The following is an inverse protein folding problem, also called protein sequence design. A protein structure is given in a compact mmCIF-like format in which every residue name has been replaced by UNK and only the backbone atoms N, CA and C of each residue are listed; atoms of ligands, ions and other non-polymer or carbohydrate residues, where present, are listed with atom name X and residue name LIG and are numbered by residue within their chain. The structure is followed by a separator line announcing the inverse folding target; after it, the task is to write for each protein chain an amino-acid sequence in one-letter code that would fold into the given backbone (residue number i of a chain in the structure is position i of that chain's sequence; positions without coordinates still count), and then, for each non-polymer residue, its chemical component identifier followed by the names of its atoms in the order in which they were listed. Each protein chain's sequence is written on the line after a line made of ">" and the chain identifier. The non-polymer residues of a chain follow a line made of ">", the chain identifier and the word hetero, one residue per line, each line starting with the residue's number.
data_IF_974940966985
#
_entry.id   IF_974940966985
#
_cell.length_a   1.000
_cell.length_b   1.000
_cell.length_c   1.000
_cell.angle_alpha   90.00
_cell.angle_beta   90.00
_cell.angle_gamma   90.00
#
_symmetry.space_group_name_H-M   'P 1'
#
loop_
_entity.id
_entity.type
_entity.pdbx_description
1 polymer ?
#
# COMPACT_ATOMS: atom_id res chain seq x y z
N UNK A 1 -0.56 -2.16 6.41
CA UNK A 1 -0.26 -3.35 6.88
C UNK A 1 -1.65 -3.94 6.65
N UNK A 2 -1.83 -4.46 6.28
CA UNK A 2 -2.92 -6.24 6.20
C UNK A 2 -3.28 -6.90 7.71
N UNK A 3 -4.48 -7.15 8.23
CA UNK A 3 -4.44 -8.16 8.97
C UNK A 3 -4.36 -9.47 8.31
N UNK A 4 -4.42 -9.91 7.63
CA UNK A 4 -4.03 -11.19 6.86
C UNK A 4 -2.40 -11.64 6.72
N UNK A 5 -1.56 -10.41 6.91
CA UNK A 5 0.16 -10.50 7.39
C UNK A 5 0.03 -11.28 8.50
N UNK A 6 1.30 -12.45 8.31
CA UNK A 6 1.30 -13.51 9.50
C UNK A 6 1.42 -12.71 11.16
N UNK A 7 2.46 -11.83 10.61
CA UNK A 7 3.60 -11.11 11.60
C UNK A 7 2.07 -10.27 12.34
N UNK A 8 1.58 -9.00 11.54
CA UNK A 8 0.25 -8.50 12.29
C UNK A 8 -0.88 -9.65 13.00
N UNK A 9 -1.27 -11.08 12.09
CA UNK A 9 -2.25 -11.85 12.89
C UNK A 9 -1.65 -12.50 13.94
N UNK A 10 -0.99 -12.76 14.41
CA UNK A 10 0.19 -12.99 15.72
C UNK A 10 0.03 -11.72 16.66
N UNK A 11 0.49 -10.58 16.09
CA UNK A 11 0.47 -9.26 17.02
C UNK A 11 -1.27 -9.18 17.37
N UNK A 12 -2.16 -9.69 16.50
CA UNK A 12 -3.08 -8.98 16.83
C UNK A 12 -3.88 -10.50 17.72
N UNK A 13 -3.59 -11.22 17.63
CA UNK A 13 -3.93 -12.59 18.28
C UNK A 13 -3.55 -12.48 20.11
N UNK A 14 -2.44 -12.09 19.94
CA UNK A 14 -1.71 -11.93 21.13
C UNK A 14 -2.54 -10.62 21.66
N UNK A 15 -2.71 -10.24 21.33
CA UNK A 15 -3.52 -8.72 22.41
C UNK A 15 -4.90 -9.19 22.53
N UNK A 16 -5.20 -10.02 22.01
CA UNK A 16 -6.55 -10.58 22.29
C UNK A 16 -7.75 -10.50 21.52
N UNK A 17 -7.01 -10.01 19.89
CA UNK A 17 -8.43 -9.41 18.88
C UNK A 17 -8.71 -11.26 18.15
N UNK A 18 -9.81 -10.63 17.79
CA UNK A 18 -9.99 -11.26 16.37
C UNK A 18 -9.77 -10.92 14.95
N UNK A 19 -9.70 -11.73 13.93
CA UNK A 19 -9.34 -11.45 12.41
C UNK A 19 -10.56 -12.61 11.86
N UNK A 20 -11.17 -11.60 10.71
CA UNK A 20 -12.57 -12.42 10.30
C UNK A 20 -12.48 -11.87 8.64
N UNK A 21 -12.51 -13.03 8.12
CA UNK A 21 -12.42 -12.92 6.34
C UNK A 21 -13.68 -13.40 5.68
N UNK A 22 -14.59 -12.89 5.38
CA UNK A 22 -15.63 -13.01 4.58
C UNK A 22 -15.46 -13.85 3.08
N UNK A 23 -15.74 -14.74 2.73
CA UNK A 23 -15.98 -14.90 0.95
C UNK A 23 -15.70 -13.34 -0.09
N UNK A 24 -14.84 -13.39 -0.59
CA UNK A 24 -14.60 -12.18 -0.99
C UNK A 24 -14.59 -11.08 -0.50
N UNK A 25 -14.12 -10.97 0.88
CA UNK A 25 -13.93 -10.07 1.26
C UNK A 25 -12.35 -10.03 2.04
N UNK A 26 -12.01 -8.39 2.06
CA UNK A 26 -10.53 -8.49 2.59
C UNK A 26 -10.59 -9.04 4.37
N UNK A 27 -9.72 -9.32 5.02
CA UNK A 27 -9.50 -9.16 6.05
C UNK A 27 -9.74 -8.31 7.39
N UNK A 28 -10.35 -8.56 8.09
CA UNK A 28 -10.47 -7.62 9.28
C UNK A 28 -10.61 -7.69 10.56
N UNK A 29 -9.87 -6.42 11.36
CA UNK A 29 -9.74 -6.92 12.60
C UNK A 29 -11.61 -6.31 13.16
N UNK A 30 -11.88 -7.07 14.44
CA UNK A 30 -13.09 -7.45 14.92
C UNK A 30 -14.52 -6.86 13.74
N UNK A 31 -14.31 -7.44 12.87
CA UNK A 31 -15.33 -7.06 11.62
C UNK A 31 -15.27 -5.46 11.51
N UNK A 32 -14.25 -4.50 11.77
CA UNK A 32 -14.31 -3.44 11.53
C UNK A 32 -13.08 -2.71 10.53
N UNK A 33 -11.82 -2.96 10.77
CA UNK A 33 -10.79 -2.20 9.97
C UNK A 33 -10.32 -3.38 9.35
N UNK A 34 -10.04 -3.24 7.95
CA UNK A 34 -8.87 -3.71 7.05
C UNK A 34 -7.74 -3.52 7.13
N UNK A 35 -7.05 -2.71 8.05
CA UNK A 35 -5.78 -2.13 8.57
C UNK A 35 -5.12 -2.41 9.77
N UNK A 36 -4.40 -3.08 10.11
CA UNK A 36 -3.76 -3.59 11.15
C UNK A 36 -2.76 -2.56 11.72
N UNK A 37 -2.29 -1.36 11.24
CA UNK A 37 -2.03 0.01 12.09
C UNK A 37 -2.32 1.17 11.28
N UNK A 38 -2.38 2.02 12.35
CA UNK A 38 -3.24 3.41 12.10
C UNK A 38 -2.45 4.34 12.64
N UNK A 39 -2.98 5.42 12.18
CA UNK A 39 -3.03 6.60 12.91
C UNK A 39 -4.63 6.95 13.64
N UNK A 40 -4.74 7.02 14.62
CA UNK A 40 -6.41 7.86 15.15
C UNK A 40 -7.18 6.18 15.40
N UNK A 41 -8.60 6.53 15.10
CA UNK A 41 -9.28 5.17 15.32
C UNK A 41 -9.17 4.86 17.15
N UNK A 42 -9.15 6.00 17.85
CA UNK A 42 -9.81 5.35 19.03
C UNK A 42 -10.22 4.56 19.97
N UNK A 43 -11.45 4.53 18.78
CA UNK A 43 -12.76 3.21 19.10
C UNK A 43 -12.16 2.23 19.20
N UNK A 44 -11.24 1.77 19.11
CA UNK A 44 -10.67 0.60 18.69
C UNK A 44 -9.05 0.42 20.01
N UNK A 45 -9.15 -0.79 20.90
CA UNK A 45 -8.04 -1.06 21.64
C UNK A 45 -6.48 -1.02 20.84
N UNK A 46 -5.98 0.20 21.49
CA UNK A 46 -4.46 0.38 20.72
C UNK A 46 -2.88 -0.66 20.48
N UNK A 47 -3.62 -1.92 21.69
CA UNK A 47 -3.03 -3.12 21.50
C UNK A 47 -3.46 -3.93 19.83
N UNK A 48 -4.64 -3.74 19.55
CA UNK A 48 -5.43 -4.10 18.37
C UNK A 48 -4.74 -3.84 16.94
N UNK A 49 -4.57 -2.25 17.11
CA UNK A 49 -4.30 -1.32 15.62
C UNK A 49 -3.70 -0.13 16.45
N UNK A 50 -2.00 -0.85 16.32
CA UNK A 50 -0.73 0.63 17.06
C UNK A 50 -0.68 1.18 16.11
N UNK A 51 -0.32 2.33 15.98
CA UNK A 51 0.17 3.70 15.62
C UNK A 51 1.97 3.22 15.17
N UNK A 52 2.60 2.38 15.09
CA UNK A 52 3.76 2.25 15.21
C UNK A 52 4.30 1.42 13.56
N UNK A 53 5.31 2.52 12.94
CA UNK A 53 5.63 2.01 11.86
C UNK A 53 6.52 0.98 11.94
N UNK A 54 6.86 0.17 10.30
CA UNK A 54 8.05 -0.36 9.90
C UNK A 54 8.97 0.90 9.25
N UNK A 55 10.49 0.68 10.07
CA UNK A 55 11.32 1.93 9.01
C UNK A 55 12.13 0.42 9.08
N UNK A 56 12.75 0.71 7.65
CA UNK A 56 13.85 0.48 6.75
C UNK A 56 14.47 1.20 6.39
N UNK A 57 16.01 0.95 6.22
CA UNK A 57 16.99 1.91 5.44
C UNK A 57 17.45 1.02 4.71
N UNK A 58 17.80 1.54 3.56
CA UNK A 58 18.83 1.14 2.59
C UNK A 58 19.68 2.24 1.58
N UNK A 59 21.08 1.41 1.56
CA UNK A 59 21.92 2.50 1.47
C UNK A 59 21.62 2.94 -0.26
N UNK A 60 22.26 3.48 -0.20
CA UNK A 60 22.05 4.64 -1.43
C UNK A 60 22.17 3.62 -2.49
N UNK A 61 21.66 3.42 -3.63
CA UNK A 61 21.88 2.91 -5.28
C UNK A 61 22.28 3.77 -5.85
N UNK A 62 23.36 3.52 -6.58
CA UNK A 62 23.30 4.72 -7.52
C UNK A 62 23.24 3.86 -9.12
N UNK A 63 22.49 3.39 -9.21
CA UNK A 63 21.27 2.66 -10.37
C UNK A 63 19.79 2.78 -9.70
N UNK A 64 19.38 2.83 -9.17
CA UNK A 64 17.85 3.11 -8.84
C UNK A 64 17.38 4.61 -9.04
N UNK A 65 17.31 4.28 -10.50
CA UNK A 65 16.48 6.04 -11.03
C UNK A 65 15.17 6.39 -9.54
N UNK A 66 14.04 5.68 -9.38
CA UNK A 66 13.21 6.27 -8.81
C UNK A 66 12.69 5.47 -7.76
N UNK A 67 12.23 6.26 -7.01
CA UNK A 67 11.05 6.10 -5.55
C UNK A 67 9.70 6.26 -5.87
N UNK A 68 8.80 5.23 -5.89
CA UNK A 68 7.12 5.53 -5.99
C UNK A 68 6.56 5.26 -4.90
N UNK A 69 5.72 6.10 -4.68
CA UNK A 69 4.96 5.88 -3.14
C UNK A 69 3.38 6.33 -3.70
N UNK A 70 2.45 4.82 -3.28
CA UNK A 70 0.72 4.97 -3.61
C UNK A 70 0.27 4.48 -2.60
N UNK A 71 -0.78 4.61 -2.31
CA UNK A 71 -2.43 4.06 -2.00
C UNK A 71 -2.20 2.80 -2.01
N UNK A 72 -3.65 2.15 -1.44
CA UNK A 72 -3.53 0.45 -2.09
C UNK A 72 -4.10 0.39 -3.08
N UNK A 73 -5.50 1.61 -3.19
CA UNK A 73 -6.23 1.49 -4.58
C UNK A 73 -5.20 1.57 -6.11
N UNK A 74 -3.84 2.34 -6.03
CA UNK A 74 -2.83 1.44 -6.76
C UNK A 74 -2.35 -0.33 -6.74
N UNK A 75 -1.85 -0.28 -5.78
CA UNK A 75 -1.12 -1.82 -5.37
C UNK A 75 -2.60 -2.94 -5.28
N UNK A 76 -3.91 -2.49 -5.43
CA UNK A 76 -5.04 -3.54 -5.67
C UNK A 76 -4.84 -4.03 -7.10
N UNK A 77 -4.49 -2.98 -7.53
CA UNK A 77 -4.83 -3.71 -8.91
C UNK A 77 -3.60 -3.89 -10.26
N UNK A 78 -2.45 -3.27 -9.64
CA UNK A 78 -1.19 -3.67 -10.35
C UNK A 78 0.16 -3.60 -9.34
N UNK A 79 0.68 -4.86 -9.77
CA UNK A 79 1.83 -5.11 -8.88
C UNK A 79 2.88 -4.12 -9.16
N UNK A 80 3.65 -4.60 -8.10
CA UNK A 80 5.24 -3.59 -8.06
C UNK A 80 5.93 -3.58 -9.44
N UNK A 81 6.06 -4.58 -10.04
CA UNK A 81 6.96 -5.00 -11.52
C UNK A 81 5.95 -4.61 -12.11
N UNK A 82 4.79 -4.33 -12.30
CA UNK A 82 3.88 -3.53 -13.37
C UNK A 82 4.10 -1.94 -13.10
N UNK A 83 4.24 -1.35 -11.88
CA UNK A 83 4.31 -0.31 -11.79
C UNK A 83 5.80 0.18 -12.19
N UNK A 84 6.92 -0.45 -11.99
CA UNK A 84 8.29 -0.25 -12.45
C UNK A 84 8.17 -0.24 -13.61
N UNK A 85 7.79 -1.22 -14.39
CA UNK A 85 8.16 -1.17 -15.39
C UNK A 85 7.45 -0.24 -16.54
N UNK A 86 6.05 0.29 -16.10
CA UNK A 86 5.30 1.42 -16.60
C UNK A 86 5.57 2.85 -16.50
N UNK A 87 6.67 3.03 -15.01
CA UNK A 87 7.62 4.42 -15.08
C UNK A 87 8.57 4.11 -16.05
N UNK A 88 9.26 3.09 -15.43
CA UNK A 88 10.41 3.29 -16.12
C UNK A 88 10.38 2.91 -18.11
N UNK A 89 9.89 2.49 -18.51
CA UNK A 89 9.85 2.76 -19.57
C UNK A 89 8.96 3.67 -20.40
N UNK A 90 8.31 4.78 -19.65
CA UNK A 90 8.19 6.38 -20.35
C UNK A 90 9.07 7.38 -19.47
N UNK A 91 10.34 6.81 -18.89
CA UNK A 91 10.55 8.14 -17.90
C UNK A 91 11.42 9.15 -19.39
N UNK A 92 12.13 8.27 -19.95
CA UNK A 92 12.85 9.31 -21.13
C UNK A 92 12.31 9.78 -22.34
N UNK A 93 10.69 9.88 -22.20
CA UNK A 93 10.20 10.62 -23.24
C UNK A 93 8.80 11.49 -22.50
N UNK A 94 8.45 11.16 -21.28
CA UNK A 94 7.63 11.65 -20.63
C UNK A 94 7.74 12.14 -19.10
N UNK A 95 6.93 13.65 -19.23
CA UNK A 95 7.78 14.07 -17.54
C UNK A 95 6.52 13.32 -16.51
N UNK A 96 7.37 13.33 -15.33
CA UNK A 96 6.82 12.25 -14.55
C UNK A 96 4.90 12.57 -13.82
N UNK A 97 4.20 13.75 -13.73
CA UNK A 97 3.27 14.37 -13.79
C UNK A 97 2.57 13.45 -15.04
N UNK A 98 2.83 13.62 -15.96
CA UNK A 98 2.47 12.80 -16.99
C UNK A 98 1.78 11.41 -17.37
N UNK A 99 3.73 10.79 -16.56
CA UNK A 99 3.41 9.17 -16.26
C UNK A 99 2.50 8.82 -14.91
N UNK A 100 2.73 9.53 -14.17
CA UNK A 100 1.45 9.36 -12.79
C UNK A 100 -0.14 9.86 -13.26
N UNK A 101 0.05 10.43 -14.17
CA UNK A 101 -1.90 10.90 -14.71
C UNK A 101 -2.35 9.41 -15.90
N UNK A 102 -1.00 8.87 -16.25
CA UNK A 102 -1.50 7.71 -17.25
C UNK A 102 -1.13 6.50 -16.84
N UNK A 103 -0.46 6.33 -15.43
CA UNK A 103 -1.15 5.19 -14.23
C UNK A 103 -2.60 5.24 -13.84
N UNK A 104 -2.55 6.57 -13.26
CA UNK A 104 -3.90 6.37 -12.74
C UNK A 104 -5.26 6.12 -13.61
N UNK A 105 -4.90 6.27 -15.00
CA UNK A 105 -5.90 6.07 -15.58
C UNK A 105 -5.86 4.33 -16.26
N UNK A 106 -4.41 4.05 -16.02
CA UNK A 106 -4.27 2.37 -16.31
C UNK A 106 -5.17 1.39 -15.33
N UNK A 107 -4.93 1.99 -14.35
CA UNK A 107 -5.66 1.52 -12.68
C UNK A 107 -7.15 1.49 -12.71
N UNK A 108 -7.73 2.92 -13.46
CA UNK A 108 -9.31 2.69 -13.67
C UNK A 108 -9.50 1.73 -14.69
N UNK A 109 -8.95 1.86 -15.62
CA UNK A 109 -9.51 0.87 -16.87
C UNK A 109 -9.04 -0.74 -16.37
N UNK A 110 -8.38 -0.98 -15.34
CA UNK A 110 -8.23 -2.49 -14.59
C UNK A 110 -9.39 -2.24 -13.44
N UNK A 111 -9.98 -1.15 -13.41
CA UNK A 111 -11.57 -1.33 -12.12
C UNK A 111 -10.86 -0.81 -11.11
N UNK A 112 -9.83 -0.21 -10.59
CA UNK A 112 -9.79 -0.04 -9.08
C UNK A 112 -11.31 1.00 -8.81
N UNK A 113 -11.57 0.47 -7.34
CA UNK A 113 -13.05 1.07 -6.54
C UNK A 113 -12.37 2.12 -5.73
N UNK A 114 -11.25 1.90 -5.22
CA UNK A 114 -10.57 2.91 -4.25
C UNK A 114 -9.97 4.21 -4.63
N UNK A 115 -10.16 5.12 -3.85
CA UNK A 115 -9.03 6.44 -3.86
C UNK A 115 -7.85 5.96 -4.62
N UNK A 116 -6.92 7.25 -5.31
CA UNK A 116 -5.78 6.64 -5.82
C UNK A 116 -4.76 7.87 -5.48
N UNK A 117 -3.72 7.84 -5.58
CA UNK A 117 -2.61 9.03 -5.15
C UNK A 117 -1.81 8.20 -5.53
N UNK A 118 -0.73 8.65 -6.04
CA UNK A 118 0.94 8.61 -6.66
C UNK A 118 1.86 9.96 -6.11
N UNK A 119 3.12 8.92 -5.61
CA UNK A 119 3.94 10.08 -6.20
C UNK A 119 5.74 9.44 -6.26
N UNK A 120 5.55 9.86 -7.66
CA UNK A 120 6.60 9.39 -8.34
C UNK A 120 8.21 10.53 -8.25
N UNK A 121 9.29 10.40 -7.51
CA UNK A 121 10.32 10.75 -7.07
C UNK A 121 11.34 10.09 -7.75
N UNK A 122 12.10 11.17 -8.11
CA UNK A 122 13.42 10.93 -8.91
C UNK A 122 14.57 10.55 -8.51
N UNK A 123 15.68 9.98 -8.17
CA UNK A 123 16.79 9.72 -7.06
C UNK A 123 17.79 9.82 -7.60
N UNK A 124 17.82 9.62 -9.22
CA UNK A 124 19.38 10.04 -10.15
C UNK A 124 19.55 11.38 -10.72
#
# INVERSE_FOLDING_TARGET
>A
HKPDVVQEQERIHRAGGRITQYENDVARIEDKLAVSRTFGDYLLDKRLIPALPDTIQYPKNPLAAFVILACDGIWDVMTNEQVALFVSQKASNTSLENIASQLLDQCLKLKTSDNMSIYIIKVL
#
